data_IF_731334784868
#
_entry.id   IF_731334784868
#
_cell.length_a   1.000
_cell.length_b   1.000
_cell.length_c   1.000
_cell.angle_alpha   90.00
_cell.angle_beta   90.00
_cell.angle_gamma   90.00
#
_symmetry.space_group_name_H-M   'P 1'
#
loop_
_entity.id
_entity.type
_entity.pdbx_description
1 polymer ?
#
# COMPACT_ATOMS: atom_id res chain seq x y z
N UNK A 1 11.67 13.19 -2.58
CA UNK A 1 11.98 12.16 -1.24
C UNK A 1 10.97 10.93 -1.41
N UNK A 2 11.71 9.82 -1.19
CA UNK A 2 10.81 8.03 -0.96
C UNK A 2 10.39 8.68 -0.02
N UNK A 3 8.85 8.25 0.04
CA UNK A 3 7.76 8.37 1.51
C UNK A 3 8.05 7.27 1.77
N UNK A 4 8.44 6.74 2.85
CA UNK A 4 8.68 5.81 4.01
C UNK A 4 7.32 4.94 3.85
N UNK A 5 6.25 3.96 3.85
CA UNK A 5 5.95 3.30 3.71
C UNK A 5 5.82 2.63 4.93
N UNK A 6 4.58 2.92 6.30
CA UNK A 6 4.28 2.55 7.28
C UNK A 6 3.14 1.90 7.63
N UNK A 7 2.57 0.91 8.67
CA UNK A 7 1.51 0.88 8.73
C UNK A 7 0.24 1.90 8.83
N UNK A 8 0.84 2.93 9.20
CA UNK A 8 0.14 4.05 9.51
C UNK A 8 -0.23 4.44 8.43
N UNK A 9 0.42 4.61 7.31
CA UNK A 9 0.47 5.39 5.65
C UNK A 9 -0.87 5.16 5.03
N UNK A 10 -1.62 5.80 4.52
CA UNK A 10 -2.39 5.70 3.27
C UNK A 10 -2.37 5.17 2.28
N UNK A 11 -2.98 4.22 1.65
CA UNK A 11 -3.28 3.62 0.27
C UNK A 11 -2.90 4.90 -0.65
N UNK A 12 -3.71 5.60 -0.22
CA UNK A 12 -3.73 7.30 -1.19
C UNK A 12 -2.35 7.99 -1.07
N UNK A 13 -1.77 7.81 0.33
CA UNK A 13 -0.26 8.72 0.61
C UNK A 13 0.83 7.86 -0.37
N UNK A 14 0.68 6.79 -0.07
CA UNK A 14 1.65 5.49 -0.66
C UNK A 14 1.69 5.73 -2.33
N UNK A 15 0.73 5.97 -2.64
CA UNK A 15 0.51 5.69 -4.29
C UNK A 15 0.45 7.06 -4.78
N UNK A 16 0.06 8.33 -4.44
CA UNK A 16 0.52 10.04 -4.56
C UNK A 16 2.34 9.84 -4.47
N UNK A 17 2.89 9.56 -3.39
CA UNK A 17 4.22 9.27 -3.34
C UNK A 17 5.18 8.65 -4.55
N UNK A 18 4.23 7.22 -4.72
CA UNK A 18 4.63 6.43 -5.69
C UNK A 18 3.47 5.78 -6.62
N UNK A 19 3.29 6.24 -7.80
CA UNK A 19 2.27 5.76 -8.49
C UNK A 19 2.01 4.47 -8.70
N UNK A 20 3.57 4.15 -9.23
CA UNK A 20 4.16 2.66 -9.62
C UNK A 20 3.78 1.67 -8.56
N UNK A 21 3.72 1.63 -7.68
CA UNK A 21 3.09 0.83 -6.33
C UNK A 21 1.55 0.41 -6.91
N UNK A 22 0.58 1.39 -7.95
CA UNK A 22 -0.66 0.83 -8.23
C UNK A 22 -0.75 -0.47 -8.41
N UNK A 23 0.36 -1.00 -9.44
CA UNK A 23 0.43 -2.58 -10.14
C UNK A 23 0.40 -3.56 -8.80
N UNK A 24 1.33 -3.15 -8.21
CA UNK A 24 1.81 -4.09 -6.93
C UNK A 24 0.49 -4.55 -5.73
N UNK A 25 -0.31 -2.96 -5.63
CA UNK A 25 -1.67 -3.28 -5.02
C UNK A 25 -2.60 -4.37 -5.53
N UNK A 26 -3.01 -3.50 -6.77
CA UNK A 26 -3.39 -4.46 -7.80
C UNK A 26 -4.03 -6.03 -7.56
N UNK A 27 -1.90 -6.58 -7.73
CA UNK A 27 -1.55 -7.69 -7.56
C UNK A 27 -1.82 -8.34 -6.25
N UNK A 28 -1.84 -7.69 -5.21
CA UNK A 28 -2.22 -8.24 -3.86
C UNK A 28 -3.70 -8.32 -3.80
N UNK A 29 -4.34 -8.02 -5.03
CA UNK A 29 -6.10 -7.83 -4.61
C UNK A 29 -7.22 -6.33 -4.36
N UNK A 30 -6.36 -5.66 -4.65
CA UNK A 30 -7.05 -4.37 -4.76
C UNK A 30 -6.92 -4.01 -6.14
N UNK A 31 -8.00 -4.97 -6.56
CA UNK A 31 -9.08 -5.02 -7.64
C UNK A 31 -9.32 -3.43 -7.84
N UNK A 32 -10.07 -2.82 -6.80
CA UNK A 32 -10.81 -1.56 -6.98
C UNK A 32 -9.88 -0.44 -5.85
N UNK A 33 -9.22 0.17 -5.94
CA UNK A 33 -8.93 1.45 -4.72
C UNK A 33 -9.58 2.11 -5.16
N UNK A 34 -10.86 2.22 -4.52
CA UNK A 34 -11.89 3.61 -4.62
C UNK A 34 -11.55 4.51 -3.68
N UNK A 35 -12.72 5.37 -3.52
CA UNK A 35 -12.44 6.72 -2.31
C UNK A 35 -12.66 6.07 -1.18
N UNK A 36 -13.44 4.66 -0.66
CA UNK A 36 -12.83 4.05 0.74
C UNK A 36 -11.53 3.45 1.24
N UNK A 37 -11.46 2.60 -0.04
CA UNK A 37 -9.97 1.75 0.14
C UNK A 37 -8.71 2.65 -0.12
N UNK A 38 -8.45 3.97 -0.84
CA UNK A 38 -7.57 4.80 -0.65
C UNK A 38 -7.11 5.48 0.55
N UNK A 39 -8.70 5.91 1.16
CA UNK A 39 -7.97 6.02 2.85
C UNK A 39 -7.82 4.76 3.74
N UNK A 40 -7.37 3.55 3.32
CA UNK A 40 -7.33 2.60 4.35
C UNK A 40 -5.93 3.12 4.33
N UNK A 41 -5.71 2.49 5.57
CA UNK A 41 -3.76 2.57 6.27
C UNK A 41 -3.31 0.96 5.58
N UNK A 42 -2.38 1.13 5.22
CA UNK A 42 -1.89 -0.26 5.02
C UNK A 42 -1.77 -1.25 5.80
N UNK A 43 -1.71 -0.70 7.42
CA UNK A 43 -2.44 -1.64 8.61
C UNK A 43 -3.43 -3.05 7.78
N UNK A 44 -4.64 -1.83 7.76
CA UNK A 44 -6.18 -1.85 7.52
C UNK A 44 -5.96 -2.70 6.27
N UNK A 45 -5.32 -2.21 5.59
CA UNK A 45 -4.89 -3.72 4.07
C UNK A 45 -4.98 -4.74 4.69
N UNK A 46 -3.50 -4.62 5.07
CA UNK A 46 -2.68 -6.29 5.38
C UNK A 46 -3.64 -6.82 5.96
N UNK A 47 -4.82 -6.34 7.27
CA UNK A 47 -5.87 -6.93 8.02
C UNK A 47 -6.76 -7.81 6.88
N UNK A 48 -7.34 -6.91 5.92
CA UNK A 48 -7.97 -7.34 5.08
C UNK A 48 -7.87 -8.33 4.17
N UNK A 49 -6.91 -8.43 3.68
CA UNK A 49 -5.78 -9.68 2.91
C UNK A 49 -5.01 -10.83 3.51
N UNK A 50 -5.18 -10.76 5.22
CA UNK A 50 -4.86 -11.49 6.15
C UNK A 50 -3.35 -12.10 5.70
N UNK A 51 -2.77 -10.69 5.35
CA UNK A 51 -1.25 -10.76 5.51
C UNK A 51 -0.74 -9.73 6.56
N UNK A 52 0.87 -10.09 6.70
CA UNK A 52 1.51 -9.28 7.86
C UNK A 52 2.05 -7.62 6.87
N UNK A 53 1.26 -6.65 8.14
CA UNK A 53 1.21 -4.99 7.80
C UNK A 53 2.89 -4.65 7.68
N UNK A 54 3.82 -5.33 8.13
CA UNK A 54 5.22 -5.04 8.57
C UNK A 54 5.60 -5.33 7.38
N UNK A 55 5.32 -6.72 6.76
CA UNK A 55 5.64 -7.27 5.47
C UNK A 55 5.60 -6.48 4.38
N UNK A 56 4.32 -6.27 4.41
CA UNK A 56 3.72 -5.67 3.22
C UNK A 56 4.46 -4.51 3.07
N UNK A 57 4.00 -3.29 3.99
CA UNK A 57 5.21 -1.91 3.64
C UNK A 57 6.50 -2.71 3.36
N UNK A 58 7.04 -2.97 4.24
CA UNK A 58 8.74 -3.69 3.56
C UNK A 58 8.64 -3.95 2.05
N UNK A 59 7.63 -4.84 1.49
CA UNK A 59 7.81 -5.33 0.06
C UNK A 59 7.56 -4.19 -0.88
N UNK A 60 6.62 -2.93 -0.21
CA UNK A 60 6.21 -1.82 -1.04
C UNK A 60 7.86 -1.02 -0.86
N UNK A 61 8.28 -0.86 0.04
CA UNK A 61 9.07 0.38 0.34
C UNK A 61 10.74 -0.44 -0.93
N UNK A 62 10.72 -2.24 -0.78
CA UNK A 62 11.50 -2.67 -1.42
C UNK A 62 11.50 -2.60 -2.77
N UNK A 63 10.29 -2.51 -3.43
CA UNK A 63 10.54 -1.75 -5.15
C UNK A 63 11.51 -0.88 -5.13
N UNK A 64 12.32 -1.21 -6.19
CA UNK A 64 12.99 -0.33 -6.78
C UNK A 64 12.38 0.18 -7.55
N UNK A 65 13.07 1.72 -8.27
CA UNK A 65 12.64 2.33 -9.13
C UNK A 65 13.33 2.04 -10.51
#
# INVERSE_FOLDING_TARGET
MKLKITPDTTVGQALSAEPRLYGALLALGLCCVDENTVMWTMGRLADELGVDAEGLCSALNGQKP
#
